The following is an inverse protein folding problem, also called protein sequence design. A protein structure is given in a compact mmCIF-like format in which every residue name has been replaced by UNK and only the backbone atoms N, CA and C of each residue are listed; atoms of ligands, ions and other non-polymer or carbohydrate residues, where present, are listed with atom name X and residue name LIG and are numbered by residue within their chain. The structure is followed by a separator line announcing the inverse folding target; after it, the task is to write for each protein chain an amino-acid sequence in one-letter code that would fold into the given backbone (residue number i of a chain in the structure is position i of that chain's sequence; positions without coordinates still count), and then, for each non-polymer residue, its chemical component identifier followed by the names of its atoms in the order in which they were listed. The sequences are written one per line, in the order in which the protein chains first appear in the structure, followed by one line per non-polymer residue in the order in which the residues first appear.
data_IF_876965041698
#
_entry.id   IF_876965041698
#
_cell.length_a   1.000
_cell.length_b   1.000
_cell.length_c   1.000
_cell.angle_alpha   90.00
_cell.angle_beta   90.00
_cell.angle_gamma   90.00
#
_symmetry.space_group_name_H-M   'P 1'
#
loop_
_entity.id
_entity.type
_entity.pdbx_description
1 polymer ?
#
# COMPACT_ATOMS: atom_id res chain seq x y z
N UNK A 1 48.31 20.05 -19.61
CA UNK A 1 48.74 18.30 -19.03
C UNK A 1 47.66 18.19 -17.79
N UNK A 2 46.58 17.89 -17.86
CA UNK A 2 45.32 17.55 -18.79
C UNK A 2 44.48 16.71 -17.53
N UNK A 3 43.50 17.29 -17.31
CA UNK A 3 42.26 17.48 -17.80
C UNK A 3 41.81 16.01 -18.74
N UNK A 4 42.30 14.99 -18.39
CA UNK A 4 41.85 13.33 -18.88
C UNK A 4 41.81 12.45 -17.49
N UNK A 5 41.06 12.89 -16.56
CA UNK A 5 40.91 12.11 -15.34
C UNK A 5 39.00 12.21 -15.49
N UNK A 6 38.38 12.14 -15.84
CA UNK A 6 36.96 12.18 -15.75
C UNK A 6 36.16 11.97 -16.93
N UNK A 7 35.82 10.42 -17.22
CA UNK A 7 34.93 9.81 -18.32
C UNK A 7 35.91 8.32 -18.74
N UNK A 8 36.08 7.53 -17.79
CA UNK A 8 35.81 5.71 -18.15
C UNK A 8 34.81 5.42 -17.15
N UNK A 9 33.40 6.15 -18.01
CA UNK A 9 32.24 5.16 -17.32
C UNK A 9 32.05 3.93 -18.56
N UNK A 10 33.03 2.70 -17.65
CA UNK A 10 32.91 1.65 -17.86
C UNK A 10 31.65 0.64 -18.01
N UNK A 11 31.05 0.51 -19.16
CA UNK A 11 29.85 0.33 -19.64
C UNK A 11 29.13 -1.23 -18.60
N UNK A 12 28.55 -1.04 -17.87
CA UNK A 12 28.14 -2.64 -17.21
C UNK A 12 27.34 -2.81 -18.06
N UNK A 13 28.06 -4.54 -17.94
CA UNK A 13 27.14 -5.08 -18.90
C UNK A 13 26.47 -6.35 -18.01
N UNK A 14 25.25 -6.25 -17.55
CA UNK A 14 24.14 -7.26 -17.10
C UNK A 14 24.16 -8.30 -18.09
N UNK A 15 23.96 -9.55 -17.45
CA UNK A 15 23.97 -10.48 -18.50
C UNK A 15 22.37 -10.56 -18.49
N UNK A 16 22.00 -11.00 -19.81
CA UNK A 16 21.09 -10.71 -20.53
C UNK A 16 19.72 -12.08 -20.27
N UNK A 17 18.65 -11.60 -20.21
CA UNK A 17 17.15 -12.66 -19.78
C UNK A 17 16.74 -12.32 -21.39
N UNK A 18 16.57 -13.21 -22.32
CA UNK A 18 15.74 -12.97 -24.01
C UNK A 18 14.61 -13.67 -23.49
N UNK A 19 13.04 -13.00 -24.41
CA UNK A 19 12.08 -13.30 -24.57
C UNK A 19 11.69 -14.23 -25.86
N UNK A 20 10.66 -15.42 -25.73
CA UNK A 20 10.27 -15.91 -26.39
C UNK A 20 9.58 -15.27 -27.94
N UNK A 21 9.69 -15.64 -28.97
CA UNK A 21 8.97 -14.84 -30.18
C UNK A 21 7.83 -14.45 -29.66
N UNK A 22 7.78 -12.96 -29.87
CA UNK A 22 6.50 -12.19 -29.86
C UNK A 22 5.44 -12.12 -28.43
N UNK A 23 6.29 -12.47 -27.35
CA UNK A 23 6.20 -12.47 -25.59
C UNK A 23 6.90 -10.67 -25.33
N UNK A 24 7.77 -10.22 -26.08
CA UNK A 24 8.28 -8.57 -25.90
C UNK A 24 7.14 -7.67 -25.91
N UNK A 25 5.85 -7.96 -26.63
CA UNK A 25 4.95 -7.22 -26.68
C UNK A 25 4.49 -6.50 -25.49
N UNK A 26 3.79 -7.11 -24.56
CA UNK A 26 3.35 -6.41 -23.50
C UNK A 26 4.27 -5.79 -22.86
N UNK A 27 5.42 -5.78 -23.02
CA UNK A 27 6.41 -5.31 -22.06
C UNK A 27 6.56 -3.44 -23.06
N UNK A 28 6.79 -3.79 -24.28
CA UNK A 28 6.69 -2.78 -25.66
C UNK A 28 5.23 -2.16 -25.30
N UNK A 29 4.26 -2.80 -25.26
CA UNK A 29 3.06 -2.17 -24.34
C UNK A 29 2.75 -1.13 -23.11
N UNK A 30 4.04 -1.64 -22.30
CA UNK A 30 3.32 -0.95 -20.76
C UNK A 30 4.08 -1.53 -19.49
N UNK A 31 3.95 -3.12 -20.17
CA UNK A 31 3.49 -4.25 -18.69
C UNK A 31 4.95 -4.21 -18.14
N UNK A 32 5.24 -4.32 -16.93
CA UNK A 32 6.29 -3.97 -16.20
C UNK A 32 7.19 -5.54 -15.23
N UNK A 33 5.87 -6.46 -15.96
CA UNK A 33 6.31 -7.76 -15.51
C UNK A 33 6.87 -8.72 -16.45
N UNK A 34 7.86 -9.42 -16.17
CA UNK A 34 8.28 -10.35 -16.99
C UNK A 34 8.09 -11.98 -16.51
N UNK A 35 7.17 -12.84 -17.13
CA UNK A 35 6.73 -14.17 -16.84
C UNK A 35 7.09 -15.20 -17.27
N UNK A 36 7.76 -16.30 -15.79
CA UNK A 36 9.14 -17.12 -16.38
C UNK A 36 8.21 -18.14 -17.98
N UNK A 37 7.04 -18.40 -17.99
CA UNK A 37 6.86 -19.04 -19.09
C UNK A 37 7.08 -18.26 -20.23
N UNK A 38 7.27 -17.00 -20.24
CA UNK A 38 7.83 -16.03 -21.51
C UNK A 38 9.22 -16.09 -21.69
N UNK A 39 10.01 -16.86 -21.12
CA UNK A 39 11.37 -16.61 -20.76
C UNK A 39 11.82 -17.69 -22.07
N UNK A 40 12.87 -17.89 -23.06
CA UNK A 40 13.77 -18.35 -23.78
C UNK A 40 14.57 -18.98 -22.91
N UNK A 41 14.14 -20.45 -22.36
CA UNK A 41 15.43 -21.05 -22.05
C UNK A 41 15.84 -22.00 -22.35
N UNK A 42 16.35 -21.74 -24.05
CA UNK A 42 17.26 -22.56 -24.90
C UNK A 42 18.45 -21.47 -25.02
N UNK A 43 17.93 -20.38 -25.37
CA UNK A 43 18.79 -19.20 -25.54
C UNK A 43 19.39 -18.47 -23.71
N UNK A 44 18.84 -18.12 -22.78
CA UNK A 44 19.18 -17.82 -21.99
C UNK A 44 18.26 -18.69 -20.70
N UNK A 45 18.81 -19.76 -20.62
CA UNK A 45 18.37 -20.84 -18.96
C UNK A 45 17.98 -19.24 -17.75
N UNK A 46 16.58 -19.78 -17.38
CA UNK A 46 16.32 -18.67 -15.86
C UNK A 46 16.74 -19.37 -14.73
N UNK A 47 17.26 -20.44 -15.03
CA UNK A 47 17.85 -21.10 -13.93
C UNK A 47 19.38 -21.04 -13.74
N UNK A 48 19.92 -20.63 -14.66
CA UNK A 48 21.06 -19.72 -14.37
C UNK A 48 21.53 -18.37 -13.64
N UNK A 49 20.51 -17.86 -12.85
CA UNK A 49 20.21 -16.85 -12.37
C UNK A 49 19.81 -16.67 -11.18
N UNK A 50 20.60 -15.94 -10.32
CA UNK A 50 20.25 -15.79 -8.72
C UNK A 50 18.44 -14.42 -8.41
N UNK A 51 18.46 -14.97 -7.34
CA UNK A 51 16.75 -14.47 -6.96
C UNK A 51 17.48 -13.45 -6.64
N UNK A 52 16.93 -11.99 -7.35
CA UNK A 52 17.24 -10.36 -6.89
C UNK A 52 18.49 -10.36 -7.96
N UNK A 53 19.41 -11.39 -9.72
CA UNK A 53 20.06 -10.64 -9.92
C UNK A 53 19.79 -9.41 -10.90
N UNK A 54 20.46 -8.56 -11.48
CA UNK A 54 19.95 -7.73 -12.61
C UNK A 54 20.59 -7.69 -13.81
N UNK A 55 19.52 -7.52 -14.68
CA UNK A 55 20.11 -8.17 -15.80
C UNK A 55 19.30 -7.33 -17.29
N UNK A 56 19.38 -7.60 -18.24
CA UNK A 56 19.48 -6.75 -19.71
C UNK A 56 18.25 -7.74 -20.45
N UNK A 57 16.94 -7.27 -20.69
CA UNK A 57 15.90 -7.64 -20.66
C UNK A 57 15.99 -7.61 -22.55
N UNK A 58 16.02 -8.70 -23.52
CA UNK A 58 16.59 -8.73 -25.04
C UNK A 58 14.93 -9.58 -25.37
N UNK A 59 14.20 -8.32 -26.75
CA UNK A 59 13.31 -9.21 -27.50
C UNK A 59 14.03 -10.48 -27.77
N UNK A 60 13.17 -11.22 -28.56
CA UNK A 60 12.97 -12.63 -29.34
C UNK A 60 14.74 -11.95 -30.55
N UNK A 61 14.72 -10.89 -31.36
CA UNK A 61 15.44 -10.85 -32.08
C UNK A 61 16.97 -10.33 -31.30
N UNK A 62 17.72 -10.60 -30.20
CA UNK A 62 18.22 -9.73 -29.36
C UNK A 62 18.68 -8.69 -29.19
N UNK A 63 17.67 -7.77 -29.63
CA UNK A 63 17.26 -6.34 -29.22
C UNK A 63 17.27 -6.11 -27.68
N UNK A 64 17.65 -5.34 -27.54
CA UNK A 64 17.67 -4.71 -25.62
C UNK A 64 16.76 -4.02 -25.60
N UNK A 65 15.69 -4.63 -24.43
CA UNK A 65 14.40 -3.36 -24.54
C UNK A 65 14.13 -2.64 -22.86
N UNK A 66 15.38 -3.29 -21.97
CA UNK A 66 14.88 -2.81 -20.74
C UNK A 66 15.92 -2.87 -19.85
N UNK A 67 15.94 -2.76 -18.63
CA UNK A 67 16.43 -3.65 -17.20
C UNK A 67 15.74 -3.78 -16.61
N UNK A 68 16.13 -5.33 -16.04
CA UNK A 68 14.92 -5.58 -14.63
C UNK A 68 15.67 -6.68 -13.76
N UNK A 69 15.71 -6.49 -12.86
CA UNK A 69 15.95 -7.45 -11.79
C UNK A 69 15.16 -9.40 -11.70
N UNK A 70 15.37 -10.71 -11.80
CA UNK A 70 14.85 -11.36 -11.93
C UNK A 70 14.77 -12.36 -10.29
N UNK A 71 14.13 -13.27 -10.39
CA UNK A 71 13.73 -14.27 -9.48
C UNK A 71 13.44 -15.82 -10.01
N UNK A 72 13.91 -16.55 -10.48
CA UNK A 72 13.94 -17.90 -11.20
C UNK A 72 13.14 -18.86 -10.79
N UNK A 73 12.64 -18.55 -9.42
CA UNK A 73 11.62 -19.08 -8.84
C UNK A 73 9.97 -18.91 -8.78
N UNK A 74 9.99 -18.23 -9.14
CA UNK A 74 8.66 -17.30 -9.34
C UNK A 74 7.76 -17.04 -10.60
N UNK A 75 6.47 -17.20 -10.43
CA UNK A 75 6.12 -16.64 -12.01
C UNK A 75 6.29 -15.64 -12.70
N UNK A 76 6.10 -14.70 -11.88
CA UNK A 76 7.08 -13.28 -11.91
C UNK A 76 8.39 -13.82 -11.83
N UNK A 77 8.94 -13.84 -12.80
CA UNK A 77 10.07 -14.35 -12.88
C UNK A 77 10.96 -12.66 -12.51
N UNK A 78 10.29 -11.65 -13.70
CA UNK A 78 11.29 -10.49 -13.72
C UNK A 78 10.15 -9.36 -13.21
N UNK A 79 11.12 -8.17 -12.93
CA UNK A 79 10.14 -7.18 -12.53
C UNK A 79 11.71 -5.94 -13.42
N UNK A 80 10.60 -5.16 -14.60
CA UNK A 80 11.55 -4.10 -15.23
C UNK A 80 11.42 -2.58 -14.09
N UNK A 81 12.80 -2.42 -14.47
CA UNK A 81 12.69 -1.19 -13.56
C UNK A 81 13.49 -0.10 -14.61
N UNK A 82 13.59 -0.39 -15.58
CA UNK A 82 14.23 1.25 -16.66
C UNK A 82 13.55 0.05 -17.99
N UNK A 83 13.27 1.33 -19.22
CA UNK A 83 13.31 0.94 -20.63
C UNK A 83 14.24 1.03 -21.14
N UNK A 84 15.41 1.57 -20.40
CA UNK A 84 16.61 2.26 -21.13
C UNK A 84 17.90 1.12 -20.83
N UNK A 85 17.89 0.32 -21.23
CA UNK A 85 18.88 -0.59 -21.32
C UNK A 85 20.59 -0.15 -20.76
N UNK A 86 20.66 1.15 -20.94
CA UNK A 86 21.76 1.93 -20.16
C UNK A 86 21.22 2.31 -18.85
N UNK A 87 19.96 2.09 -18.13
CA UNK A 87 20.02 2.48 -16.44
C UNK A 87 20.84 1.15 -15.57
N UNK A 88 21.35 2.13 -14.57
CA UNK A 88 22.10 1.29 -13.95
C UNK A 88 21.30 0.81 -12.26
N UNK A 89 21.38 -0.18 -11.97
CA UNK A 89 20.21 -0.24 -10.67
C UNK A 89 21.21 0.24 -9.32
N UNK A 90 21.83 1.23 -8.77
CA UNK A 90 22.24 1.81 -7.83
C UNK A 90 21.75 2.65 -7.43
N UNK A 91 22.80 3.44 -6.39
CA UNK A 91 22.10 4.81 -5.24
C UNK A 91 21.92 5.59 -6.57
N UNK A 92 21.89 6.15 -7.08
CA UNK A 92 21.79 7.03 -7.76
C UNK A 92 20.57 6.84 -8.21
N UNK A 93 20.26 5.60 -8.91
CA UNK A 93 19.16 5.30 -9.74
C UNK A 93 17.23 5.48 -8.49
N UNK A 94 18.23 4.58 -7.10
CA UNK A 94 16.93 4.53 -6.01
C UNK A 94 17.18 6.01 -5.56
N UNK A 95 17.89 6.63 -5.18
CA UNK A 95 17.79 8.62 -5.02
C UNK A 95 16.52 9.08 -5.70
N UNK A 96 17.05 8.85 -6.84
CA UNK A 96 16.02 9.48 -8.50
C UNK A 96 15.00 9.06 -8.40
N UNK A 97 13.98 7.99 -8.32
CA UNK A 97 13.04 7.64 -7.86
C UNK A 97 12.21 7.88 -7.03
N UNK A 98 12.97 7.66 -5.80
CA UNK A 98 12.31 8.13 -4.40
C UNK A 98 11.91 9.79 -4.42
N UNK A 99 12.90 10.54 -5.05
CA UNK A 99 12.84 12.08 -5.23
C UNK A 99 11.70 12.33 -6.43
N UNK A 100 11.54 11.27 -7.52
CA UNK A 100 10.45 11.62 -8.13
C UNK A 100 8.66 11.43 -7.72
N UNK A 101 8.96 10.41 -6.83
CA UNK A 101 7.86 9.65 -6.11
C UNK A 101 7.60 11.01 -5.06
N UNK A 102 8.88 11.40 -4.06
CA UNK A 102 8.11 12.82 -3.34
C UNK A 102 7.95 13.94 -4.21
N UNK A 103 7.93 14.28 -5.55
CA UNK A 103 7.82 15.28 -6.44
C UNK A 103 6.33 15.31 -6.73
N UNK A 104 5.47 13.91 -6.65
CA UNK A 104 4.50 13.71 -7.50
C UNK A 104 3.71 13.85 -5.94
N UNK A 105 4.20 13.42 -4.72
CA UNK A 105 3.35 13.65 -3.62
C UNK A 105 2.75 15.09 -3.18
N UNK A 106 4.08 15.84 -3.10
CA UNK A 106 4.30 17.53 -3.25
C UNK A 106 3.58 17.91 -4.56
N UNK A 107 2.64 17.25 -4.93
CA UNK A 107 1.57 18.55 -5.94
C UNK A 107 0.58 17.75 -5.57
N UNK A 108 0.42 16.79 -4.29
CA UNK A 108 -1.27 16.35 -4.09
C UNK A 108 -1.61 16.67 -2.55
N UNK A 109 -0.34 16.89 -1.74
CA UNK A 109 -0.50 16.38 -0.39
C UNK A 109 0.69 17.91 0.23
N UNK A 110 -0.28 19.28 1.03
CA UNK A 110 0.65 19.95 1.94
C UNK A 110 1.11 19.81 3.02
N UNK A 111 0.69 18.12 3.58
CA UNK A 111 1.19 17.66 4.68
C UNK A 111 2.23 16.23 4.63
N UNK A 112 2.99 15.73 5.37
CA UNK A 112 4.07 14.17 5.12
C UNK A 112 3.22 13.18 5.36
N UNK A 113 2.14 13.18 5.32
CA UNK A 113 1.00 12.01 5.65
C UNK A 113 0.82 11.54 4.59
N UNK A 114 1.44 10.29 3.76
CA UNK A 114 1.28 9.89 2.64
C UNK A 114 1.87 7.88 2.13
N UNK A 115 1.74 7.91 1.32
CA UNK A 115 2.75 6.70 0.64
C UNK A 115 3.38 7.29 -0.49
N UNK A 116 4.47 7.42 0.52
CA UNK A 116 5.54 8.05 -0.27
C UNK A 116 5.94 7.45 -1.73
N UNK A 117 5.75 5.90 -1.96
CA UNK A 117 6.55 5.09 -2.64
C UNK A 117 5.59 3.74 -2.54
N UNK A 118 4.91 3.64 -4.21
CA UNK A 118 3.84 2.45 -4.27
C UNK A 118 4.21 1.42 -5.39
N UNK A 119 5.42 0.63 -5.42
CA UNK A 119 5.98 -0.20 -5.93
C UNK A 119 5.98 0.08 -7.34
N UNK A 120 5.40 -1.19 -8.37
CA UNK A 120 5.80 -0.50 -9.71
C UNK A 120 5.80 0.33 -10.24
N UNK A 121 4.25 1.46 -9.92
CA UNK A 121 4.02 2.29 -10.21
C UNK A 121 4.66 3.61 -10.22
N UNK A 122 5.52 3.69 -9.12
CA UNK A 122 6.34 4.86 -8.43
C UNK A 122 8.09 4.32 -9.14
N UNK A 123 7.71 3.13 -10.37
CA UNK A 123 9.54 2.58 -10.66
C UNK A 123 10.03 2.04 -9.61
N UNK A 124 9.91 1.55 -8.66
CA UNK A 124 10.45 0.63 -7.79
C UNK A 124 9.90 -0.54 -7.16
N UNK A 125 9.52 -1.51 -8.55
CA UNK A 125 8.79 -2.47 -7.73
C UNK A 125 9.30 -3.63 -6.91
N UNK A 126 8.32 -4.28 -6.11
CA UNK A 126 8.59 -4.15 -4.53
C UNK A 126 8.84 -3.67 -3.81
N UNK A 127 9.04 -2.20 -3.58
CA UNK A 127 9.31 -1.25 -2.80
C UNK A 127 7.70 -0.43 -2.11
N UNK A 128 6.90 -0.38 -0.87
CA UNK A 128 6.13 0.44 -0.71
C UNK A 128 6.56 1.13 0.42
N UNK A 129 6.71 2.59 0.68
CA UNK A 129 7.33 3.18 1.85
C UNK A 129 5.58 4.01 2.01
N UNK A 130 5.47 4.24 3.38
CA UNK A 130 4.41 5.14 4.21
C UNK A 130 5.20 5.82 4.79
N UNK A 131 4.56 7.30 4.88
CA UNK A 131 5.20 8.14 5.72
C UNK A 131 3.99 9.05 6.72
N UNK A 132 4.77 9.22 7.69
CA UNK A 132 4.04 9.22 8.85
C UNK A 132 4.73 10.49 9.62
N UNK A 133 4.85 11.69 8.63
CA UNK A 133 5.42 13.05 9.15
C UNK A 133 7.26 12.86 8.73
N UNK A 134 7.76 12.73 9.86
CA UNK A 134 9.22 12.43 9.92
C UNK A 134 9.40 10.39 10.13
N UNK A 135 8.52 9.84 10.44
CA UNK A 135 8.65 8.51 10.28
C UNK A 135 7.92 7.65 9.54
N UNK A 136 9.18 6.61 8.79
CA UNK A 136 8.83 5.91 8.09
C UNK A 136 8.32 4.36 7.73
N UNK A 137 7.96 3.76 7.34
CA UNK A 137 7.44 2.41 7.36
C UNK A 137 7.42 2.26 5.83
N UNK A 138 8.18 1.32 5.61
CA UNK A 138 8.82 0.41 4.38
C UNK A 138 8.37 -0.93 4.62
N UNK A 139 8.00 -1.91 3.43
CA UNK A 139 8.09 -3.01 3.22
C UNK A 139 8.60 -3.40 1.64
N UNK A 140 9.55 -4.28 1.63
CA UNK A 140 10.20 -5.04 1.07
C UNK A 140 9.78 -6.16 0.41
N UNK A 141 9.14 -6.40 -0.88
CA UNK A 141 8.64 -8.22 -1.64
C UNK A 141 9.16 -8.90 -2.05
N UNK A 142 10.07 -8.33 -2.90
CA UNK A 142 10.85 -8.90 -3.77
C UNK A 142 12.55 -9.07 -3.46
N UNK A 143 12.83 -9.90 -4.37
CA UNK A 143 14.16 -10.27 -3.85
C UNK A 143 15.36 -9.23 -4.43
N UNK A 144 15.34 -8.90 -5.60
CA UNK A 144 16.09 -7.85 -5.97
C UNK A 144 16.06 -6.47 -5.41
N UNK A 145 15.20 -6.13 -4.81
CA UNK A 145 14.77 -4.79 -3.91
C UNK A 145 14.91 -5.31 -2.45
N UNK A 146 15.13 -6.33 -2.17
CA UNK A 146 16.03 -6.53 -1.10
C UNK A 146 17.34 -6.35 -0.86
N UNK A 147 17.91 -6.56 -1.85
CA UNK A 147 19.62 -6.59 -2.20
C UNK A 147 19.94 -4.96 -2.37
N UNK A 148 18.68 -3.92 -2.22
CA UNK A 148 19.15 -2.54 -2.18
C UNK A 148 19.00 -2.01 -1.08
N UNK A 149 18.36 -2.81 0.07
CA UNK A 149 17.67 -2.35 1.55
C UNK A 149 18.60 -0.89 1.98
N UNK A 150 20.09 -1.70 2.35
CA UNK A 150 20.85 -0.31 2.88
C UNK A 150 21.07 0.65 1.86
N UNK A 151 21.30 0.93 0.62
CA UNK A 151 21.01 1.76 -0.41
C UNK A 151 19.63 2.97 -0.09
N UNK A 152 18.56 1.80 -0.08
CA UNK A 152 17.00 2.87 0.41
C UNK A 152 17.41 3.86 1.98
N UNK A 153 17.67 2.32 2.76
CA UNK A 153 18.26 3.24 3.99
C UNK A 153 18.90 4.57 4.34
N UNK A 154 19.93 4.26 3.47
CA UNK A 154 20.91 5.39 3.38
C UNK A 154 20.60 6.88 2.31
N UNK A 155 19.64 6.26 1.35
CA UNK A 155 18.72 6.90 0.98
C UNK A 155 17.56 8.37 1.78
N UNK A 156 16.70 7.44 2.46
CA UNK A 156 15.48 8.14 3.15
C UNK A 156 16.57 8.51 4.39
N UNK A 157 17.89 8.25 4.58
CA UNK A 157 18.40 9.00 6.02
C UNK A 157 18.87 10.48 5.37
N UNK A 158 19.51 10.41 4.01
CA UNK A 158 20.23 11.67 3.71
C UNK A 158 19.15 12.49 3.00
N UNK A 159 17.75 11.99 2.32
CA UNK A 159 16.79 12.87 1.92
C UNK A 159 15.57 13.24 3.05
N UNK A 160 15.91 13.21 4.12
CA UNK A 160 14.72 13.15 4.87
C UNK A 160 14.73 13.12 6.71
N UNK A 161 16.44 12.83 7.22
CA UNK A 161 16.99 12.87 8.44
C UNK A 161 15.53 12.11 9.55
N UNK A 162 14.86 11.32 9.47
CA UNK A 162 13.75 10.79 9.94
C UNK A 162 14.08 10.33 10.96
N UNK A 163 13.03 10.64 12.56
CA UNK A 163 13.12 10.29 13.78
C UNK A 163 12.95 8.58 13.84
N UNK A 164 12.49 7.52 12.90
CA UNK A 164 12.17 6.25 12.69
C UNK A 164 12.17 5.97 10.89
N UNK A 165 12.45 4.76 10.89
CA UNK A 165 12.71 4.40 9.79
C UNK A 165 12.31 2.68 9.49
N UNK A 166 11.29 2.27 9.67
CA UNK A 166 11.16 0.29 10.01
C UNK A 166 10.91 -0.33 8.71
N UNK A 167 11.01 -1.39 8.57
CA UNK A 167 10.45 -2.43 7.77
C UNK A 167 10.09 -3.35 8.09
N UNK A 168 8.54 -3.36 8.01
CA UNK A 168 7.60 -4.26 8.22
C UNK A 168 7.76 -5.40 7.35
N UNK A 169 8.89 -6.28 7.27
CA UNK A 169 8.57 -7.55 6.46
C UNK A 169 7.96 -8.77 6.63
N UNK A 170 6.69 -8.99 7.31
CA UNK A 170 6.08 -9.93 7.89
C UNK A 170 5.07 -10.08 6.98
N UNK A 171 4.85 -9.18 5.15
CA UNK A 171 4.09 -10.20 4.53
C UNK A 171 4.10 -11.70 4.11
N UNK A 172 3.37 -12.21 4.11
CA UNK A 172 3.35 -13.57 3.41
C UNK A 172 3.34 -13.59 1.73
N UNK A 173 3.36 -12.23 1.10
CA UNK A 173 4.03 -12.75 -0.40
C UNK A 173 6.07 -12.78 -0.44
N UNK A 174 6.44 -12.48 0.87
CA UNK A 174 7.98 -12.55 0.78
C UNK A 174 8.33 -14.15 0.74
N UNK A 175 7.16 -14.68 1.15
CA UNK A 175 7.80 -16.50 1.42
C UNK A 175 7.66 -16.79 -0.44
N UNK A 176 6.98 -16.02 -1.44
CA UNK A 176 6.87 -16.66 -2.68
C UNK A 176 8.16 -16.09 -3.29
N UNK A 177 9.06 -15.61 -2.62
CA UNK A 177 10.17 -14.79 -2.96
C UNK A 177 11.52 -15.68 -2.25
N UNK A 178 10.91 -16.26 -1.69
CA UNK A 178 12.33 -16.92 -0.29
C UNK A 178 13.03 -15.99 0.65
N UNK A 179 12.12 -14.60 0.42
CA UNK A 179 12.84 -13.69 1.87
C UNK A 179 11.80 -14.41 3.19
N UNK A 180 13.01 -13.98 4.31
CA UNK A 180 12.58 -13.97 5.43
C UNK A 180 11.20 -12.81 5.77
N UNK A 181 10.59 -13.36 6.84
CA UNK A 181 9.96 -12.17 7.51
C UNK A 181 10.56 -11.90 8.73
N UNK A 182 10.36 -10.52 9.26
CA UNK A 182 10.86 -9.89 9.91
C UNK A 182 10.38 -8.52 10.21
N UNK A 183 10.63 -7.78 11.18
CA UNK A 183 10.35 -6.48 11.41
C UNK A 183 11.58 -5.79 11.94
N UNK A 184 11.92 -4.60 11.58
CA UNK A 184 13.32 -3.84 12.28
C UNK A 184 12.86 -2.48 11.60
N UNK A 185 13.82 -1.80 13.17
CA UNK A 185 14.08 0.04 13.37
C UNK A 185 15.47 -0.29 12.80
N UNK A 186 15.44 0.04 11.56
CA UNK A 186 16.66 0.65 10.60
C UNK A 186 17.10 1.38 10.74
N UNK A 187 16.64 2.61 11.28
CA UNK A 187 17.06 4.64 11.93
C UNK A 187 16.24 4.75 13.10
N UNK A 188 17.08 4.92 13.98
CA UNK A 188 16.12 5.64 15.23
C UNK A 188 15.48 5.02 15.62
N UNK A 189 14.18 5.52 16.92
CA UNK A 189 13.59 4.55 17.94
C UNK A 189 12.14 4.92 17.24
N UNK A 190 11.49 4.03 16.74
CA UNK A 190 10.11 4.03 16.67
C UNK A 190 9.15 4.53 18.17
N UNK A 191 8.12 5.11 18.52
CA UNK A 191 7.15 5.48 19.11
C UNK A 191 6.27 4.50 18.87
N UNK A 192 5.56 4.05 20.18
CA UNK A 192 4.63 2.96 20.10
C UNK A 192 3.09 3.27 19.56
N UNK A 193 2.99 4.66 19.41
CA UNK A 193 2.32 5.24 18.20
C UNK A 193 2.85 6.70 17.84
N UNK A 194 2.34 7.45 16.80
CA UNK A 194 2.35 8.19 15.70
C UNK A 194 0.98 9.00 15.70
N UNK A 195 1.16 10.42 15.70
CA UNK A 195 0.12 11.22 15.32
C UNK A 195 -0.11 11.99 14.09
N UNK A 196 -1.16 11.52 12.97
CA UNK A 196 -1.18 11.88 11.93
C UNK A 196 -2.06 13.13 11.68
N UNK A 197 -1.97 13.55 10.65
CA UNK A 197 -3.07 14.70 9.85
C UNK A 197 -3.81 14.17 8.67
N UNK A 198 -4.82 13.52 8.75
CA UNK A 198 -5.80 13.12 7.21
C UNK A 198 -7.32 14.24 6.77
N UNK A 199 -7.31 15.07 6.01
CA UNK A 199 -8.47 15.81 5.73
C UNK A 199 -9.28 16.90 7.17
N UNK A 200 -8.18 17.32 7.77
CA UNK A 200 -8.91 18.30 8.54
C UNK A 200 -8.79 17.22 9.98
N UNK A 201 -9.26 16.17 9.96
CA UNK A 201 -8.76 14.94 11.27
C UNK A 201 -7.64 14.63 11.65
N UNK A 202 -7.46 14.34 12.66
CA UNK A 202 -6.09 14.00 13.90
C UNK A 202 -6.54 12.31 14.11
N UNK A 203 -5.68 11.65 14.05
CA UNK A 203 -5.25 10.33 14.75
C UNK A 203 -3.81 9.81 14.95
N UNK A 204 -4.12 9.15 16.20
CA UNK A 204 -3.20 8.49 16.66
C UNK A 204 -2.88 6.95 16.52
N UNK A 205 -2.36 6.87 15.64
CA UNK A 205 -1.73 5.23 14.59
C UNK A 205 -0.65 4.74 15.65
N UNK A 206 -1.36 3.66 16.16
CA UNK A 206 -0.41 2.45 16.95
C UNK A 206 0.62 1.83 16.17
N UNK A 207 1.61 2.39 16.00
CA UNK A 207 3.46 1.32 15.48
C UNK A 207 3.31 0.10 15.85
N UNK A 208 2.83 0.04 16.35
CA UNK A 208 2.81 -2.03 17.02
C UNK A 208 1.80 -2.68 16.86
N UNK A 209 1.77 -3.91 16.48
CA UNK A 209 0.74 -5.12 16.95
C UNK A 209 -0.68 -4.03 16.14
N UNK A 210 -0.24 -3.80 15.09
CA UNK A 210 -1.34 -3.10 13.92
C UNK A 210 -1.50 -3.83 12.69
N UNK A 211 -2.77 -3.70 11.60
CA UNK A 211 -2.95 -4.80 10.82
C UNK A 211 -1.74 -3.83 9.54
N UNK A 212 -0.81 -4.11 8.88
CA UNK A 212 -0.33 -3.56 7.84
C UNK A 212 0.70 -2.38 8.46
N UNK A 213 1.01 -1.20 7.29
CA UNK A 213 1.56 -0.13 7.75
C UNK A 213 1.54 0.62 8.90
N UNK A 214 0.20 0.19 9.56
CA UNK A 214 -0.11 1.15 10.51
C UNK A 214 -1.16 1.84 9.96
N UNK A 215 -1.49 2.81 9.22
CA UNK A 215 -2.64 3.12 8.20
C UNK A 215 -2.72 2.91 6.48
N UNK A 216 -4.27 3.05 6.79
CA UNK A 216 -4.83 3.10 5.45
C UNK A 216 -5.05 4.37 4.49
N UNK A 217 -3.95 5.14 3.51
CA UNK A 217 -4.21 5.91 2.89
C UNK A 217 -4.97 5.78 1.11
N UNK A 218 -5.38 4.82 1.05
CA UNK A 218 -6.21 4.32 0.03
C UNK A 218 -7.34 4.53 0.04
N UNK A 219 -7.79 5.28 1.13
CA UNK A 219 -9.36 5.87 1.02
C UNK A 219 -9.49 7.50 1.45
N UNK A 220 -8.29 8.05 1.75
CA UNK A 220 -7.91 9.03 1.95
C UNK A 220 -9.46 10.28 1.35
N UNK A 221 -9.44 9.82 -0.16
CA UNK A 221 -9.87 11.12 -1.54
C UNK A 221 -11.24 10.62 -0.89
N UNK A 222 -11.92 9.39 -0.36
CA UNK A 222 -13.26 9.13 -0.52
C UNK A 222 -14.06 9.51 0.16
N UNK A 223 -13.37 9.49 1.62
CA UNK A 223 -12.96 9.83 3.40
C UNK A 223 -13.10 11.55 2.94
N UNK A 224 -12.80 12.07 2.92
CA UNK A 224 -12.62 13.69 2.03
C UNK A 224 -13.98 13.80 1.42
N UNK A 225 -14.43 13.18 0.33
CA UNK A 225 -15.53 13.08 -0.38
C UNK A 225 -16.85 12.73 0.64
N UNK A 226 -16.88 11.96 1.72
CA UNK A 226 -17.85 12.20 2.57
C UNK A 226 -18.11 13.27 3.63
N UNK A 227 -16.76 13.73 3.73
CA UNK A 227 -16.88 14.79 4.61
C UNK A 227 -17.94 16.09 4.05
N UNK A 228 -17.85 16.14 2.58
CA UNK A 228 -19.03 16.74 2.37
C UNK A 228 -20.25 16.54 2.07
N UNK A 229 -20.82 15.55 2.65
CA UNK A 229 -21.89 15.19 2.92
C UNK A 229 -22.97 14.99 4.17
N UNK A 230 -21.62 14.84 5.17
CA UNK A 230 -21.74 14.48 6.48
C UNK A 230 -22.51 15.27 7.81
N UNK A 231 -22.30 16.76 7.05
CA UNK A 231 -23.22 17.79 8.39
C UNK A 231 -24.47 17.59 8.56
N UNK A 232 -24.67 17.40 10.00
CA UNK A 232 -26.14 17.11 10.31
C UNK A 232 -26.44 15.68 10.43
N UNK A 233 -25.57 14.86 9.66
CA UNK A 233 -25.73 13.37 9.36
C UNK A 233 -25.39 12.75 10.25
N UNK A 234 -26.65 11.53 10.72
CA UNK A 234 -26.54 10.24 11.62
C UNK A 234 -25.77 9.42 10.67
N UNK A 235 -24.02 8.60 10.95
CA UNK A 235 -23.55 8.13 10.41
C UNK A 235 -23.36 6.96 11.13
N UNK A 236 -23.57 5.26 10.07
CA UNK A 236 -22.67 4.26 10.73
C UNK A 236 -21.47 4.04 9.98
N UNK A 237 -20.27 3.60 10.45
CA UNK A 237 -18.87 3.22 10.37
C UNK A 237 -18.81 1.82 10.61
N UNK A 238 -18.79 0.64 9.94
CA UNK A 238 -18.84 -0.85 10.04
C UNK A 238 -17.75 -0.91 9.68
N UNK A 239 -16.62 -1.89 10.00
CA UNK A 239 -15.42 -2.20 10.48
C UNK A 239 -14.56 -1.30 10.46
N UNK A 240 -15.29 -0.10 11.60
CA UNK A 240 -14.31 1.38 11.32
C UNK A 240 -12.76 1.09 11.70
N UNK A 241 -12.42 -0.04 12.49
CA UNK A 241 -10.84 0.18 12.69
C UNK A 241 -10.83 1.07 13.66
N UNK A 242 -10.20 2.14 13.54
CA UNK A 242 -9.41 3.07 14.25
C UNK A 242 -10.27 4.69 13.92
N UNK A 243 -11.56 4.25 13.45
CA UNK A 243 -12.52 5.45 13.11
C UNK A 243 -12.07 5.72 12.09
N UNK A 244 -11.03 6.03 10.92
CA UNK A 244 -11.25 6.98 9.78
C UNK A 244 -11.91 7.41 9.11
N UNK A 245 -13.34 6.78 8.97
CA UNK A 245 -14.43 7.29 8.32
C UNK A 245 -15.30 8.14 8.82
N UNK A 246 -15.46 7.31 10.15
CA UNK A 246 -16.40 8.11 11.90
C UNK A 246 -16.01 9.09 12.20
N UNK A 247 -14.67 9.56 12.49
CA UNK A 247 -14.19 10.66 12.77
C UNK A 247 -14.10 12.03 12.06
N UNK A 248 -13.92 11.18 11.14
CA UNK A 248 -13.65 12.84 9.58
C UNK A 248 -15.20 12.92 9.58
N UNK A 249 -15.97 12.21 9.13
CA UNK A 249 -17.67 12.44 9.36
C UNK A 249 -17.78 12.99 10.42
N UNK A 250 -17.27 12.92 11.60
CA UNK A 250 -17.74 13.57 13.24
C UNK A 250 -16.98 15.58 12.91
N UNK A 251 -16.10 15.37 12.66
CA UNK A 251 -15.19 16.13 12.41
C UNK A 251 -15.51 17.11 11.85
N UNK A 252 -16.37 16.42 10.03
CA UNK A 252 -16.78 17.80 9.19
C UNK A 252 -18.65 17.55 10.17
N UNK A 253 -18.92 17.95 10.92
CA UNK A 253 -20.07 18.08 11.51
C UNK A 253 -21.65 17.38 11.72
N UNK A 254 -21.01 15.51 11.37
CA UNK A 254 -22.04 14.45 11.18
C UNK A 254 -22.86 15.31 12.91
N UNK A 255 -24.32 14.69 13.33
CA UNK A 255 -25.05 14.96 14.76
C UNK A 255 -24.56 13.43 15.47
N UNK A 256 -24.37 12.35 14.58
CA UNK A 256 -23.54 11.45 15.67
C UNK A 256 -23.12 10.42 14.77
N UNK A 257 -22.22 9.37 15.31
CA UNK A 257 -21.20 8.61 14.38
C UNK A 257 -21.29 7.25 15.42
N UNK A 258 -21.85 6.30 14.96
CA UNK A 258 -21.42 4.71 15.31
C UNK A 258 -20.58 4.29 14.95
N UNK A 259 -19.67 3.74 15.19
CA UNK A 259 -18.58 2.74 14.67
C UNK A 259 -18.57 1.73 15.44
N UNK A 260 -18.50 0.22 14.43
CA UNK A 260 -18.79 -1.17 14.89
C UNK A 260 -17.19 -1.76 14.72
N UNK A 261 -16.60 -2.71 15.22
CA UNK A 261 -15.52 -3.42 14.83
C UNK A 261 -15.61 -4.57 15.59
N UNK A 262 -14.66 -5.56 15.21
CA UNK A 262 -14.84 -7.17 16.12
C UNK A 262 -13.94 -6.62 17.44
N UNK A 263 -13.04 -5.91 17.12
CA UNK A 263 -11.72 -5.65 17.82
C UNK A 263 -12.10 -4.69 18.71
N UNK A 264 -11.78 -5.00 19.91
CA UNK A 264 -11.90 -3.47 21.67
C UNK A 264 -10.31 -3.26 21.42
N UNK A 265 -9.60 -3.11 20.96
CA UNK A 265 -8.24 -2.67 20.60
C UNK A 265 -8.49 -1.35 19.56
N UNK A 266 -9.17 -1.45 18.63
CA UNK A 266 -9.50 -0.93 17.50
C UNK A 266 -10.24 -0.32 18.33
N UNK A 267 -11.46 -0.38 18.76
CA UNK A 267 -12.21 0.70 19.69
C UNK A 267 -11.58 1.36 20.36
N UNK A 268 -10.86 0.94 20.88
CA UNK A 268 -10.11 1.71 22.14
C UNK A 268 -9.73 3.21 21.08
N UNK A 269 -9.19 2.66 20.36
CA UNK A 269 -8.38 3.88 19.09
C UNK A 269 -9.59 4.54 18.29
N UNK A 270 -10.77 4.40 18.20
CA UNK A 270 -11.76 5.16 17.92
C UNK A 270 -11.93 6.46 18.84
N UNK A 271 -12.08 5.93 20.44
CA UNK A 271 -12.34 6.78 21.11
C UNK A 271 -11.44 7.76 21.68
N UNK A 272 -9.87 7.59 21.63
CA UNK A 272 -9.23 7.78 21.58
C UNK A 272 -8.99 9.31 20.62
N UNK A 273 -9.00 9.05 19.29
CA UNK A 273 -9.20 9.49 17.83
C UNK A 273 -9.90 10.50 18.27
N UNK A 274 -11.72 10.27 18.70
CA UNK A 274 -12.35 10.91 18.64
C UNK A 274 -12.37 12.24 19.86
N UNK A 275 -11.73 11.49 21.03
CA UNK A 275 -11.20 12.92 21.62
C UNK A 275 -10.09 13.70 21.52
N UNK A 276 -9.23 13.28 20.67
CA UNK A 276 -8.01 14.21 19.93
C UNK A 276 -8.57 15.17 19.12
N UNK A 277 -9.82 15.20 18.58
CA UNK A 277 -10.60 15.67 17.51
C UNK A 277 -11.73 16.76 18.51
N UNK A 278 -12.06 16.27 19.86
CA UNK A 278 -13.10 17.01 20.03
C UNK A 278 -14.48 16.71 19.94
N UNK A 279 -14.55 15.48 19.64
CA UNK A 279 -15.73 14.49 18.54
C UNK A 279 -16.45 13.58 19.47
N UNK A 280 -15.80 13.25 21.02
CA UNK A 280 -16.15 12.36 21.41
C UNK A 280 -17.60 11.99 22.25
N UNK A 281 -18.34 13.23 22.50
CA UNK A 281 -19.58 13.63 22.65
C UNK A 281 -20.70 13.02 21.59
N UNK A 282 -20.34 13.01 20.40
CA UNK A 282 -21.18 12.61 18.88
C UNK A 282 -20.97 11.17 19.33
N UNK A 283 -19.70 10.15 19.84
CA UNK A 283 -19.65 8.80 19.43
C UNK A 283 -20.22 8.00 19.75
N UNK A 284 -20.62 6.88 19.43
CA UNK A 284 -21.14 5.28 19.91
C UNK A 284 -20.39 4.22 19.19
N UNK A 285 -19.83 3.11 19.99
CA UNK A 285 -19.35 2.14 19.88
C UNK A 285 -19.70 0.89 19.96
N UNK A 286 -20.22 0.11 19.04
CA UNK A 286 -20.25 -1.39 19.81
C UNK A 286 -19.23 -2.31 19.21
N UNK A 287 -19.25 -2.98 19.78
CA UNK A 287 -17.85 -4.36 20.02
C UNK A 287 -18.29 -5.44 19.43
N UNK A 288 -18.48 -6.33 18.54
CA UNK A 288 -18.89 -7.54 17.95
C UNK A 288 -18.57 -7.56 16.13
N UNK A 289 -19.21 -8.54 15.99
CA UNK A 289 -19.16 -9.36 14.49
C UNK A 289 -20.45 -8.07 13.92
N UNK A 290 -19.63 -8.02 12.64
CA UNK A 290 -20.11 -6.70 11.93
C UNK A 290 -21.44 -6.86 11.47
N UNK A 291 -21.75 -8.39 11.35
CA UNK A 291 -23.01 -9.15 10.57
C UNK A 291 -24.36 -8.97 11.77
N UNK A 292 -24.05 -8.99 13.07
CA UNK A 292 -24.69 -10.03 14.34
C UNK A 292 -24.83 -8.25 14.74
N UNK A 293 -23.99 -7.15 14.64
CA UNK A 293 -24.30 -5.85 15.57
C UNK A 293 -25.48 -5.33 14.36
N UNK A 294 -25.30 -5.85 13.04
CA UNK A 294 -26.19 -4.62 11.87
C UNK A 294 -27.21 -5.89 12.03
N UNK A 295 -27.81 -6.84 12.58
CA UNK A 295 -29.06 -7.45 12.51
C UNK A 295 -29.89 -6.77 14.11
N UNK A 296 -28.65 -6.67 14.73
CA UNK A 296 -29.36 -6.02 15.86
C UNK A 296 -30.04 -4.87 15.98
N UNK A 297 -28.83 -3.83 15.52
CA UNK A 297 -29.39 -2.50 15.28
C UNK A 297 -30.49 -2.43 14.10
N UNK A 298 -30.87 -3.35 13.14
CA UNK A 298 -32.19 -3.37 12.48
C UNK A 298 -33.57 -3.97 13.50
N UNK A 299 -33.19 -4.62 14.01
CA UNK A 299 -34.44 -5.39 14.87
C UNK A 299 -34.59 -4.33 15.99
N UNK A 300 -33.94 -3.12 15.86
CA UNK A 300 -34.34 -1.91 16.96
C UNK A 300 -34.94 -1.10 16.24
N UNK A 301 -34.85 -0.90 14.86
CA UNK A 301 -35.48 0.31 14.04
C UNK A 301 -34.99 1.03 13.90
N UNK A 302 -33.20 1.05 14.12
CA UNK A 302 -31.93 1.78 14.31
C UNK A 302 -32.07 2.53 12.20
N UNK A 303 -31.79 3.63 11.87
CA UNK A 303 -31.58 4.11 10.85
C UNK A 303 -30.36 4.74 10.67
N UNK A 304 -29.81 5.25 9.50
CA UNK A 304 -28.97 5.98 9.61
C UNK A 304 -29.00 7.00 8.07
N UNK A 305 -28.34 8.02 8.41
CA UNK A 305 -28.31 9.15 7.18
C UNK A 305 -27.16 8.38 5.79
N UNK A 306 -25.77 7.75 6.67
CA UNK A 306 -24.98 7.63 6.10
C UNK A 306 -24.76 6.07 6.44
N UNK A 307 -24.61 4.65 5.37
CA UNK A 307 -24.18 4.01 6.29
C UNK A 307 -22.67 3.61 5.41
N UNK A 308 -21.72 3.19 6.10
CA UNK A 308 -20.15 2.73 5.78
C UNK A 308 -19.71 1.45 5.49
N UNK A 309 -19.41 0.64 5.02
CA UNK A 309 -19.06 -0.86 4.78
C UNK A 309 -17.83 -0.58 3.73
N UNK A 310 -16.57 -0.95 5.01
CA UNK A 310 -15.29 -1.22 4.76
C UNK A 310 -14.66 -2.37 4.88
N UNK A 311 -14.97 -3.34 4.30
CA UNK A 311 -14.71 -4.80 5.02
C UNK A 311 -13.20 -4.78 4.63
N UNK A 312 -12.36 -6.27 5.06
CA UNK A 312 -11.50 -6.81 5.08
C UNK A 312 -11.74 -7.69 3.67
N UNK A 313 -10.43 -7.79 2.12
CA UNK A 313 -10.54 -8.58 1.46
C UNK A 313 -11.45 -9.93 2.12
N UNK A 314 -12.42 -9.73 1.45
CA UNK A 314 -13.50 -11.37 1.55
C UNK A 314 -13.03 -12.66 0.44
N UNK A 315 -12.36 -12.03 -0.64
CA UNK A 315 -11.97 -12.77 -1.74
C UNK A 315 -10.27 -12.82 -1.32
N UNK A 316 -9.50 -13.61 -1.32
CA UNK A 316 -7.81 -13.56 -0.56
C UNK A 316 -7.08 -14.63 -2.40
N UNK A 317 -7.94 -15.21 -2.83
CA UNK A 317 -7.63 -15.96 -3.68
C UNK A 317 -8.75 -16.11 -5.14
N UNK A 318 -8.05 -16.62 -6.52
CA UNK A 318 -9.13 -16.79 -7.11
C UNK A 318 -10.49 -17.57 -6.90
N UNK A 319 -9.42 -19.02 -6.61
CA UNK A 319 -11.10 -20.34 -5.86
C UNK A 319 -12.09 -19.39 -4.57
N UNK A 320 -11.74 -18.65 -4.07
CA UNK A 320 -12.69 -17.84 -3.16
C UNK A 320 -13.42 -16.67 -3.66
N UNK A 321 -13.74 -16.29 -5.11
CA UNK A 321 -14.05 -15.56 -5.52
C UNK A 321 -16.02 -15.81 -5.02
N UNK A 322 -16.25 -17.04 -5.48
CA UNK A 322 -17.84 -16.96 -5.09
C UNK A 322 -18.23 -16.80 -3.46
N UNK A 323 -17.68 -17.39 -2.69
CA UNK A 323 -17.76 -17.60 -1.33
C UNK A 323 -17.38 -15.85 -0.80
N UNK A 324 -16.41 -15.05 -1.61
CA UNK A 324 -16.21 -14.03 -1.29
C UNK A 324 -17.44 -12.91 -1.93
N UNK A 325 -17.89 -12.80 -2.88
CA UNK A 325 -18.82 -12.24 -3.62
C UNK A 325 -20.23 -12.43 -2.73
N UNK A 326 -20.40 -13.53 -2.04
CA UNK A 326 -21.63 -13.54 -1.34
C UNK A 326 -21.60 -13.30 -0.23
N UNK A 327 -20.19 -13.14 0.44
CA UNK A 327 -20.19 -12.36 1.61
C UNK A 327 -20.61 -10.69 1.49
N UNK A 328 -19.85 -10.58 0.49
CA UNK A 328 -20.30 -8.57 -0.08
C UNK A 328 -21.47 -8.80 -0.40
N UNK A 329 -22.40 -9.91 -1.03
CA UNK A 329 -23.94 -9.26 -1.09
C UNK A 329 -24.28 -9.12 0.33
N UNK A 330 -24.11 -10.21 1.06
CA UNK A 330 -24.79 -10.23 2.52
C UNK A 330 -24.56 -9.04 3.74
N UNK A 331 -23.32 -8.70 3.58
CA UNK A 331 -23.14 -7.05 4.20
C UNK A 331 -23.91 -6.22 3.59
N UNK A 332 -23.80 -5.85 2.73
CA UNK A 332 -23.87 -4.92 1.99
C UNK A 332 -26.09 -4.80 1.78
N UNK A 333 -26.66 -6.43 1.88
CA UNK A 333 -27.84 -6.59 1.96
C UNK A 333 -28.45 -5.65 3.35
N UNK A 334 -27.35 -6.48 4.44
CA UNK A 334 -27.88 -5.85 6.03
C UNK A 334 -27.69 -4.10 5.73
N UNK A 335 -26.49 -3.41 5.25
CA UNK A 335 -26.16 -1.98 5.68
C UNK A 335 -27.49 -1.45 5.03
N UNK A 336 -27.71 -1.82 3.47
CA UNK A 336 -28.92 -1.43 2.95
C UNK A 336 -30.35 -1.06 3.57
N UNK A 337 -30.37 -2.08 4.39
CA UNK A 337 -31.60 -1.94 5.50
C UNK A 337 -31.65 -1.01 6.24
N UNK A 338 -30.30 -0.37 6.88
CA UNK A 338 -29.96 0.27 7.87
C UNK A 338 -29.66 2.02 6.91
N UNK A 339 -29.66 1.74 6.01
CA UNK A 339 -30.00 3.48 4.82
C UNK A 339 -31.45 4.11 5.36
N UNK A 340 -31.10 5.24 5.65
CA UNK A 340 -32.65 5.94 5.51
C UNK A 340 -33.44 6.44 4.27
N UNK A 341 -34.57 6.71 4.25
CA UNK A 341 -34.75 7.02 3.08
C UNK A 341 -34.09 8.59 2.33
N UNK A 342 -33.49 7.96 1.05
CA UNK A 342 -32.59 9.31 0.32
C UNK A 342 -31.10 9.53 1.16
N UNK A 343 -30.73 8.30 2.17
CA UNK A 343 -29.74 8.17 2.64
C UNK A 343 -28.29 7.65 1.47
N UNK A 344 -27.42 7.46 2.02
CA UNK A 344 -25.97 7.12 0.97
C UNK A 344 -25.58 5.71 1.92
N UNK A 345 -25.11 5.26 0.72
CA UNK A 345 -24.05 3.97 1.18
C UNK A 345 -23.03 3.97 0.72
N UNK A 346 -22.03 3.92 1.56
CA UNK A 346 -20.55 4.10 0.80
C UNK A 346 -19.87 2.35 0.98
N UNK A 347 -19.94 1.81 -0.12
CA UNK A 347 -19.24 0.32 -0.05
C UNK A 347 -18.29 0.42 -0.86
N UNK A 348 -17.09 -0.50 0.31
CA UNK A 348 -15.84 -0.89 -0.46
C UNK A 348 -15.46 -2.55 -0.59
N UNK A 349 -14.08 -2.64 -1.31
CA UNK A 349 -13.63 -3.97 -1.39
C UNK A 349 -12.02 -3.69 -1.95
N UNK A 350 -11.47 -4.16 -1.34
CA UNK A 350 -9.95 -4.41 -0.99
C UNK A 350 -9.35 -6.19 -1.73
N UNK A 351 -10.71 -6.35 -2.32
CA UNK A 351 -10.21 -8.11 -3.03
C UNK A 351 -9.75 -7.35 -4.43
N UNK A 352 -8.57 -8.14 -4.98
CA UNK A 352 -8.23 -8.02 -6.09
C UNK A 352 -7.81 -8.99 -6.77
#
# INVERSE_FOLDING_TARGET
MSEQVEKSATAIHYKSIRLKKREERRIKQGHVWLFSNEIDNTETPLKSFEAGDVVTVEASNGKAIGVAYVNPNTLICGRIISRSAKARFNQGFIKKRIQAAQQLRDINFSQPYYRLVFGDSDGLPGLVIDRFGDVFVAQITTAGMEKMKDIITTTIENLYHPKALVYSNETASRKLEGLPLYEEVAIGELSESVQIEENGAKFDVPMSGGQKTGWFYDHRLARKRLQEMAKGKRVLDVFSYLGSWGIEAAVAGAEQVVCVDASSAALDGVEKNAKLNGVQDKLTTYEGNAFDVLKVLISEGHKYDIVIIDPPAFVKRKKDIRSGTDGYRRINELAMRLVENNGVLVSASCSH
#
